data_IF_635613845240
#
_entry.id   IF_635613845240
#
_cell.length_a   1.000
_cell.length_b   1.000
_cell.length_c   1.000
_cell.angle_alpha   90.00
_cell.angle_beta   90.00
_cell.angle_gamma   90.00
#
_symmetry.space_group_name_H-M   'P 1'
#
loop_
_entity.id
_entity.type
_entity.pdbx_description
1 polymer ?
#
# COMPACT_ATOMS: atom_id res chain seq x y z
N UNK A 1 -3.36 -11.49 -19.85
CA UNK A 1 -3.80 -10.36 -18.73
C UNK A 1 -2.99 -9.40 -19.02
N UNK A 2 -3.46 -8.27 -19.23
CA UNK A 2 -3.42 -6.58 -19.13
C UNK A 2 -1.77 -6.72 -18.33
N UNK A 3 -1.04 -6.05 -19.11
CA UNK A 3 0.25 -5.15 -17.91
C UNK A 3 -0.41 -4.15 -17.44
N UNK A 4 -0.52 -4.22 -16.13
CA UNK A 4 -0.85 -3.51 -15.03
C UNK A 4 -0.35 -2.04 -15.20
N UNK A 5 -1.11 -1.11 -15.04
CA UNK A 5 -0.35 0.55 -15.18
C UNK A 5 0.72 0.58 -14.38
N UNK A 6 2.10 0.86 -15.30
CA UNK A 6 3.20 1.08 -14.05
C UNK A 6 2.93 1.85 -12.96
N UNK A 7 3.60 1.76 -11.79
CA UNK A 7 4.05 2.99 -10.91
C UNK A 7 4.39 4.05 -11.35
N UNK A 8 4.36 5.24 -11.24
CA UNK A 8 4.94 6.61 -11.58
C UNK A 8 5.92 6.85 -10.39
N UNK A 9 6.39 7.71 -10.55
CA UNK A 9 7.60 8.09 -9.90
C UNK A 9 7.08 9.02 -8.67
N UNK A 10 5.90 9.67 -8.81
CA UNK A 10 5.38 10.47 -7.78
C UNK A 10 4.52 9.05 -6.95
N UNK A 11 4.00 8.28 -6.90
CA UNK A 11 3.70 7.29 -6.50
C UNK A 11 4.58 6.40 -5.76
N UNK A 12 5.66 6.54 -6.43
CA UNK A 12 6.90 5.30 -5.55
C UNK A 12 7.37 6.72 -3.98
N UNK A 13 7.19 7.47 -4.42
CA UNK A 13 7.95 8.75 -3.51
C UNK A 13 6.34 9.28 -2.33
N UNK A 14 5.08 9.43 -3.07
CA UNK A 14 3.96 9.21 -1.94
C UNK A 14 3.94 7.52 -0.83
N UNK A 15 4.69 6.75 -1.71
CA UNK A 15 4.60 5.49 -1.37
C UNK A 15 5.85 5.19 -0.11
N UNK A 16 6.28 5.35 -0.16
CA UNK A 16 8.01 5.89 0.41
C UNK A 16 7.74 6.68 1.34
N UNK A 17 7.39 7.90 1.37
CA UNK A 17 7.07 8.64 2.34
C UNK A 17 5.90 7.63 3.92
N UNK A 18 5.06 6.96 3.27
CA UNK A 18 3.66 6.73 4.11
C UNK A 18 4.02 5.04 4.11
N UNK A 19 4.65 4.52 3.87
CA UNK A 19 4.58 2.78 3.53
C UNK A 19 5.15 2.18 5.43
N UNK A 20 5.80 2.69 5.93
CA UNK A 20 6.15 2.53 7.17
C UNK A 20 5.62 2.54 8.15
N UNK A 21 4.39 3.77 8.40
CA UNK A 21 3.67 3.54 9.32
C UNK A 21 1.97 3.50 8.62
N UNK A 22 1.93 3.21 7.48
CA UNK A 22 0.16 2.72 7.15
C UNK A 22 0.66 1.36 6.56
N UNK A 23 -0.64 0.79 6.49
CA UNK A 23 -1.43 -0.36 5.86
C UNK A 23 -1.47 -0.05 4.48
N UNK A 24 -1.69 -1.31 3.46
CA UNK A 24 -1.54 -1.40 2.17
C UNK A 24 -3.24 -0.64 2.09
N UNK A 25 -4.41 -0.92 2.80
CA UNK A 25 -5.29 -0.51 3.07
C UNK A 25 -5.48 1.00 3.30
N UNK A 26 -4.97 2.02 4.01
CA UNK A 26 -4.74 2.60 4.68
C UNK A 26 -3.99 3.70 3.18
N UNK A 27 -2.73 3.00 2.87
CA UNK A 27 -2.43 3.54 1.78
C UNK A 27 -3.61 3.56 0.82
N UNK A 28 -4.06 3.20 0.38
CA UNK A 28 -5.28 3.27 -0.79
C UNK A 28 -5.75 4.20 -0.83
N UNK A 29 -6.71 4.17 0.52
CA UNK A 29 -7.46 5.06 1.09
C UNK A 29 -6.82 6.63 0.41
N UNK A 30 -5.58 6.94 1.08
CA UNK A 30 -5.12 8.64 1.29
C UNK A 30 -5.01 8.66 -0.66
N UNK A 31 -4.95 7.50 -1.20
CA UNK A 31 -4.13 7.66 -2.64
C UNK A 31 -5.39 8.09 -3.29
N UNK A 32 -6.51 6.93 -2.76
CA UNK A 32 -7.96 7.56 -4.01
C UNK A 32 -8.07 8.85 -3.57
N UNK A 33 -8.20 9.59 -2.30
CA UNK A 33 -8.20 11.03 -1.88
C UNK A 33 -6.73 11.80 -2.61
N UNK A 34 -6.14 11.78 -2.67
CA UNK A 34 -5.38 12.00 -3.65
C UNK A 34 -5.08 12.34 -5.32
N UNK A 35 -5.84 11.17 -5.48
CA UNK A 35 -5.98 10.19 -6.71
C UNK A 35 -6.32 11.84 -8.48
N UNK A 36 -7.39 12.36 -7.88
CA UNK A 36 -7.86 13.13 -8.81
C UNK A 36 -7.40 14.39 -8.96
N UNK A 37 -6.37 14.81 -7.87
CA UNK A 37 -5.25 16.01 -8.04
C UNK A 37 -4.09 15.55 -8.72
N UNK A 38 -3.56 14.48 -8.41
CA UNK A 38 -2.22 14.00 -8.80
C UNK A 38 -2.64 13.30 -10.16
N UNK A 39 -3.84 13.15 -10.77
CA UNK A 39 -4.00 12.48 -11.98
C UNK A 39 -3.72 11.21 -11.60
N UNK A 40 -3.56 10.26 -11.17
CA UNK A 40 -3.19 9.05 -10.64
C UNK A 40 -3.98 7.93 -11.11
N UNK A 41 -3.56 7.07 -11.85
CA UNK A 41 -4.27 5.87 -12.08
C UNK A 41 -4.53 5.23 -11.08
N UNK A 42 -6.00 4.74 -10.83
CA UNK A 42 -6.62 3.64 -10.02
C UNK A 42 -6.10 2.67 -9.45
N UNK A 43 -5.90 2.35 -8.31
CA UNK A 43 -4.46 1.03 -7.71
C UNK A 43 -6.15 0.27 -6.70
N UNK A 44 -5.18 -0.75 -6.41
CA UNK A 44 -5.82 -1.89 -5.55
C UNK A 44 -4.69 -1.88 -4.50
N UNK A 45 -5.34 -2.47 -3.25
CA UNK A 45 -4.88 -2.75 -1.96
C UNK A 45 -3.27 -3.82 -2.20
N UNK A 46 -4.05 -4.64 -3.22
CA UNK A 46 -2.97 -5.50 -4.20
C UNK A 46 -1.83 -5.10 -4.88
N UNK A 47 -1.77 -4.24 -5.33
CA UNK A 47 -1.46 -3.87 -6.56
C UNK A 47 -0.53 -2.71 -5.43
N UNK A 48 -0.91 -1.99 -4.28
CA UNK A 48 -0.21 -1.29 -3.36
C UNK A 48 0.99 -1.59 -2.54
N UNK A 49 0.25 -2.80 -2.08
CA UNK A 49 0.89 -3.88 -1.24
C UNK A 49 1.97 -4.44 -2.15
N UNK A 50 1.85 -5.17 -3.02
CA UNK A 50 3.01 -5.52 -4.08
C UNK A 50 4.30 -4.29 -4.32
N UNK A 51 3.86 -3.16 -4.49
CA UNK A 51 4.59 -2.29 -4.85
C UNK A 51 5.71 -2.12 -3.68
N UNK A 52 4.85 -1.35 -2.49
CA UNK A 52 5.50 -1.58 -0.96
C UNK A 52 6.62 -2.65 -0.83
N UNK A 53 6.41 -3.35 -1.24
CA UNK A 53 7.86 -4.89 -1.36
C UNK A 53 8.77 -4.63 -1.75
N UNK A 54 8.41 -4.15 -3.16
CA UNK A 54 9.06 -3.83 -4.21
C UNK A 54 10.18 -3.01 -3.89
N UNK A 55 9.60 -1.78 -3.26
CA UNK A 55 10.29 -0.28 -2.17
C UNK A 55 11.17 -0.65 -1.28
N UNK A 56 10.78 -1.58 -0.59
CA UNK A 56 11.48 -2.19 0.68
C UNK A 56 12.63 -3.38 0.15
N UNK A 57 12.52 -3.90 -0.83
CA UNK A 57 13.59 -4.87 -1.20
C UNK A 57 14.79 -3.95 -1.96
N UNK A 58 14.33 -2.70 -2.15
CA UNK A 58 15.25 -1.67 -2.73
C UNK A 58 15.78 -0.38 -2.05
N UNK A 59 15.07 -1.24 -0.66
CA UNK A 59 15.97 -0.05 0.43
C UNK A 59 15.20 1.24 0.34
N UNK A 60 14.52 2.16 -0.09
CA UNK A 60 13.81 3.01 -0.40
C UNK A 60 12.35 2.92 0.98
N UNK A 61 12.30 1.97 1.27
CA UNK A 61 11.02 1.76 2.65
C UNK A 61 11.61 0.75 3.44
N UNK A 62 11.74 1.50 4.35
CA UNK A 62 11.87 0.44 5.92
C UNK A 62 11.29 0.02 6.28
N UNK A 63 11.80 -1.01 7.80
CA UNK A 63 10.76 -1.53 8.71
C UNK A 63 9.33 -0.79 8.54
N UNK A 64 8.00 -1.53 8.83
CA UNK A 64 6.82 -1.09 9.62
C UNK A 64 6.97 -0.72 10.81
N UNK A 65 6.27 0.00 11.20
CA UNK A 65 6.35 0.18 12.96
C UNK A 65 5.53 -0.63 13.53
N UNK A 66 5.53 -0.84 14.76
CA UNK A 66 4.94 -1.55 15.47
C UNK A 66 3.42 -1.86 15.61
N UNK A 67 2.81 -0.78 15.43
CA UNK A 67 1.17 -0.33 15.14
C UNK A 67 0.84 -0.75 13.54
N UNK A 68 1.35 -0.36 12.67
CA UNK A 68 1.52 -0.96 11.47
C UNK A 68 1.43 -2.29 11.73
N UNK A 69 2.73 -2.93 11.94
CA UNK A 69 2.23 -4.43 11.70
C UNK A 69 1.60 -5.18 12.34
N UNK A 70 0.75 -4.72 13.48
CA UNK A 70 -0.04 -4.96 14.56
C UNK A 70 -1.68 -5.29 13.56
N UNK A 71 -1.63 -4.21 13.40
CA UNK A 71 -3.11 -3.34 12.57
C UNK A 71 -3.18 -4.94 10.74
N UNK A 72 -1.95 -4.52 10.51
CA UNK A 72 -1.87 -5.61 9.14
C UNK A 72 -2.08 -6.98 9.38
N UNK A 73 -1.60 -7.65 10.83
CA UNK A 73 -1.69 -8.78 11.34
C UNK A 73 -3.21 -8.71 11.65
N UNK A 74 -4.13 -8.12 12.49
CA UNK A 74 -5.10 -8.22 12.57
C UNK A 74 -5.85 -7.84 11.19
N UNK A 75 -5.77 -7.33 10.38
CA UNK A 75 -6.99 -6.98 9.60
C UNK A 75 -6.90 -8.62 8.48
N UNK A 76 -5.97 -9.41 8.43
CA UNK A 76 -5.98 -10.64 7.87
C UNK A 76 -6.18 -11.48 8.80
N UNK A 77 -7.00 -12.05 9.91
CA UNK A 77 -6.60 -12.52 11.08
C UNK A 77 -8.20 -12.57 11.18
N UNK A 78 -8.93 -11.28 10.98
CA UNK A 78 -10.66 -10.71 11.60
C UNK A 78 -11.40 -11.17 10.12
N UNK A 79 -10.41 -11.66 8.97
CA UNK A 79 -11.19 -11.81 7.90
C UNK A 79 -11.24 -13.38 7.46
N UNK A 80 -10.45 -14.51 8.83
CA UNK A 80 -10.52 -15.66 8.67
C UNK A 80 -11.09 -16.33 9.93
N UNK A 81 -11.67 -15.17 11.30
CA UNK A 81 -12.02 -16.00 12.14
C UNK A 81 -13.98 -15.35 12.14
N UNK A 82 -14.81 -14.55 11.10
CA UNK A 82 -16.04 -14.62 10.92
C UNK A 82 -16.19 -15.46 9.79
N UNK A 83 -16.56 -16.99 10.33
CA UNK A 83 -16.82 -18.15 9.49
C UNK A 83 -17.62 -17.77 8.22
N UNK A 84 -17.36 -18.24 7.67
CA UNK A 84 -17.98 -18.97 6.27
C UNK A 84 -17.16 -20.57 5.84
#
# INVERSE_FOLDING_TARGET
MGRGVAFTPSEDDFISTNAENKTARELLDLHEELQADMLWPERTVKSLARRVERLRDNGKVGKRDDDTRRKAYYARVNKTIRGE
#
